data_IF_364844294238
#
_entry.id   IF_364844294238
#
_cell.length_a   1.000
_cell.length_b   1.000
_cell.length_c   1.000
_cell.angle_alpha   90.00
_cell.angle_beta   90.00
_cell.angle_gamma   90.00
#
_symmetry.space_group_name_H-M   'P 1'
#
loop_
_entity.id
_entity.type
_entity.pdbx_description
1 polymer ?
#
# COMPACT_ATOMS: atom_id res chain seq x y z
N UNK A 1 4.02 9.37 8.00
CA UNK A 1 3.52 8.53 6.67
C UNK A 1 2.97 7.23 7.05
N UNK A 2 1.56 6.89 6.99
CA UNK A 2 1.40 5.48 6.89
C UNK A 2 1.50 4.65 5.06
N UNK A 3 2.36 3.90 4.94
CA UNK A 3 2.23 2.95 4.05
C UNK A 3 1.28 1.69 4.18
N UNK A 4 0.51 1.25 3.69
CA UNK A 4 -0.35 -0.07 3.92
C UNK A 4 -0.34 -0.58 2.71
N UNK A 5 0.30 -2.43 2.35
CA UNK A 5 -0.11 -3.06 1.72
C UNK A 5 -0.83 -4.19 1.80
N UNK A 6 -2.26 -3.93 0.73
CA UNK A 6 -3.62 -4.83 1.45
C UNK A 6 -3.84 -5.36 0.00
N UNK A 7 -4.58 -6.69 0.75
CA UNK A 7 -5.63 -7.20 -0.88
C UNK A 7 -6.73 -6.35 -0.83
N UNK A 8 -6.83 -6.19 -2.27
CA UNK A 8 -8.50 -5.79 -2.90
C UNK A 8 -9.26 -6.77 -3.20
N UNK A 9 -10.51 -6.47 -3.68
CA UNK A 9 -11.10 -7.43 -4.94
C UNK A 9 -10.54 -8.33 -6.21
N UNK A 10 -9.88 -6.87 -6.35
CA UNK A 10 -9.14 -6.95 -7.73
C UNK A 10 -8.07 -7.69 -7.74
N UNK A 11 -7.15 -7.51 -6.66
CA UNK A 11 -5.58 -7.96 -6.28
C UNK A 11 -4.93 -7.34 -5.13
N UNK A 12 -4.26 -6.54 -4.96
CA UNK A 12 -3.11 -5.96 -4.08
C UNK A 12 -3.35 -4.45 -4.41
N UNK A 13 -3.06 -3.66 -3.14
CA UNK A 13 -2.80 -2.44 -3.25
C UNK A 13 -2.24 -1.72 -2.79
N UNK A 14 -1.69 -0.25 -2.55
CA UNK A 14 -0.85 0.21 -1.74
C UNK A 14 -1.83 1.60 -1.26
N UNK A 15 -1.37 1.91 -0.19
CA UNK A 15 -2.50 2.86 0.35
C UNK A 15 -1.30 4.10 0.98
N UNK A 16 -1.28 4.94 1.09
CA UNK A 16 -0.91 5.91 2.12
C UNK A 16 -1.77 6.67 2.82
N UNK A 17 -1.83 5.93 4.06
CA UNK A 17 -3.31 6.31 4.97
C UNK A 17 -4.49 5.61 4.49
N UNK A 18 -5.63 6.82 4.11
CA UNK A 18 -7.05 6.43 3.83
C UNK A 18 -6.60 6.06 1.92
N UNK A 19 -5.78 6.88 1.08
CA UNK A 19 -6.06 7.09 0.32
C UNK A 19 -4.88 5.62 -0.73
N UNK A 20 -5.70 5.54 -1.56
CA UNK A 20 -5.06 4.11 -2.72
C UNK A 20 -4.22 4.97 -3.43
N UNK A 21 -3.01 4.25 -3.81
CA UNK A 21 -1.86 5.56 -4.88
C UNK A 21 -2.50 4.57 -6.01
N UNK A 22 -1.77 3.03 -5.73
CA UNK A 22 -1.92 2.51 -7.00
C UNK A 22 -2.26 0.55 -6.94
N UNK A 23 -2.78 -0.11 -7.61
CA UNK A 23 -3.40 -1.50 -7.67
C UNK A 23 -2.34 -2.21 -8.69
N UNK A 24 -2.20 -3.41 -8.36
CA UNK A 24 -1.27 -4.33 -8.83
C UNK A 24 -2.55 -6.10 -8.93
N UNK A 25 -2.02 -6.46 -9.96
CA UNK A 25 -2.69 -8.04 -9.64
C UNK A 25 -1.44 -8.86 -8.73
N UNK A 26 0.16 -8.70 -8.65
CA UNK A 26 0.44 -9.60 -8.03
C UNK A 26 1.15 -8.84 -6.81
N UNK A 27 1.06 -9.45 -5.13
CA UNK A 27 1.47 -9.19 -4.19
C UNK A 27 2.97 -8.33 -3.72
N UNK A 28 4.22 -8.88 -4.35
CA UNK A 28 5.56 -8.83 -4.27
C UNK A 28 5.34 -7.49 -5.33
N UNK A 29 4.63 -7.08 -6.53
CA UNK A 29 4.95 -6.26 -7.01
C UNK A 29 4.24 -4.79 -5.99
N UNK A 30 3.24 -5.08 -5.66
CA UNK A 30 2.90 -3.92 -4.16
C UNK A 30 3.54 -3.84 -3.59
N UNK A 31 4.41 -5.16 -3.01
CA UNK A 31 5.17 -4.35 -1.82
C UNK A 31 6.35 -4.46 -2.40
N UNK A 32 6.80 -4.45 -3.66
CA UNK A 32 8.22 -3.29 -4.31
C UNK A 32 7.32 -1.87 -4.62
N UNK A 33 6.08 -1.44 -4.41
CA UNK A 33 6.13 -0.36 -4.52
C UNK A 33 5.84 0.26 -3.10
N UNK A 34 5.35 -0.20 -2.11
CA UNK A 34 5.51 0.07 -0.69
C UNK A 34 7.05 0.13 -0.75
N UNK A 35 7.71 -0.62 -1.04
CA UNK A 35 9.08 -0.64 0.03
C UNK A 35 9.87 1.02 -0.99
N UNK A 36 9.14 1.37 -2.53
CA UNK A 36 9.39 2.22 -2.86
C UNK A 36 9.61 3.65 -2.44
N UNK A 37 8.49 3.61 -2.04
CA UNK A 37 7.49 5.05 -1.17
C UNK A 37 8.29 5.40 0.21
N UNK A 38 8.54 4.12 0.89
CA UNK A 38 9.67 3.94 2.17
C UNK A 38 10.98 4.43 1.94
N UNK A 39 11.09 4.43 0.82
CA UNK A 39 12.54 5.06 0.41
C UNK A 39 12.81 6.87 0.37
N UNK A 40 11.42 6.74 -0.56
CA UNK A 40 11.42 8.31 -0.86
C UNK A 40 10.71 9.19 0.63
N UNK A 41 9.96 8.19 1.19
CA UNK A 41 9.94 9.32 2.59
C UNK A 41 11.22 9.55 3.45
N UNK A 42 11.96 8.45 3.59
CA UNK A 42 13.45 8.49 4.12
C UNK A 42 14.23 9.85 3.28
N UNK A 43 14.32 9.64 1.73
CA UNK A 43 15.04 10.38 1.28
C UNK A 43 14.53 11.75 1.59
N UNK A 44 13.58 11.88 1.88
CA UNK A 44 12.44 13.29 2.46
C UNK A 44 12.99 13.66 3.42
N UNK A 45 13.28 12.96 4.66
CA UNK A 45 13.49 12.78 5.86
C UNK A 45 12.65 12.24 6.92
N UNK A 46 11.48 12.36 6.18
CA UNK A 46 9.95 12.06 6.45
C UNK A 46 9.69 10.47 7.47
N UNK A 47 9.06 11.11 8.66
CA UNK A 47 8.74 9.71 9.52
C UNK A 47 7.48 8.65 8.77
N UNK A 48 7.95 7.61 8.65
CA UNK A 48 7.00 6.74 7.87
C UNK A 48 6.99 5.41 8.65
N UNK A 49 6.06 5.00 8.24
CA UNK A 49 5.50 3.52 9.15
C UNK A 49 5.01 2.72 7.83
N UNK A 50 5.24 1.32 8.01
CA UNK A 50 4.50 0.36 6.73
C UNK A 50 3.89 -0.96 7.52
N UNK A 51 2.71 -0.75 7.05
CA UNK A 51 1.92 -2.15 7.71
C UNK A 51 1.80 -3.00 6.13
N UNK A 52 1.56 -4.13 6.59
CA UNK A 52 1.81 -5.05 5.27
C UNK A 52 0.57 -6.07 6.10
N UNK A 53 -1.02 -6.16 5.14
CA UNK A 53 -2.06 -6.59 5.37
C UNK A 53 -2.44 -7.28 4.67
N UNK A 54 -1.70 -7.89 3.16
CA UNK A 54 -1.83 -8.38 2.14
C UNK A 54 -2.52 -10.21 2.23
N UNK A 55 -1.83 -10.41 3.31
CA UNK A 55 -2.25 -12.13 3.87
C UNK A 55 -3.84 -12.11 4.78
N UNK A 56 -4.20 -11.12 5.21
CA UNK A 56 -5.55 -10.83 6.13
C UNK A 56 -6.85 -11.99 5.09
N UNK A 57 -7.46 -12.24 5.50
CA UNK A 57 -8.31 -13.48 5.22
C UNK A 57 -9.56 -12.93 4.14
N UNK A 58 -9.47 -11.24 4.78
CA UNK A 58 -10.87 -10.41 3.89
C UNK A 58 -10.06 -9.22 3.33
N UNK A 59 -10.74 -9.26 1.82
CA UNK A 59 -10.12 -8.14 1.23
C UNK A 59 -10.48 -6.79 1.92
N UNK A 60 -9.65 -6.10 1.83
CA UNK A 60 -10.45 -3.94 1.97
C UNK A 60 -10.96 -3.77 1.25
N UNK A 61 -12.30 -2.74 1.29
CA UNK A 61 -12.75 -2.07 0.71
C UNK A 61 -11.86 -1.12 0.74
N UNK A 62 -10.94 -0.62 -0.65
CA UNK A 62 -10.03 0.14 -1.09
C UNK A 62 -10.79 0.89 -2.02
N UNK A 63 -11.53 1.82 -1.92
CA UNK A 63 -12.81 2.89 -2.86
C UNK A 63 -11.27 3.70 -2.87
N UNK A 64 -11.41 4.06 -4.53
CA UNK A 64 -11.08 5.77 -5.37
C UNK A 64 -12.18 6.66 -4.31
N UNK A 65 -11.56 7.75 -3.85
CA UNK A 65 -12.15 8.82 -3.43
C UNK A 65 -12.79 8.92 -5.05
N UNK A 66 -13.81 9.80 -4.89
CA UNK A 66 -14.87 10.46 -6.28
C UNK A 66 -13.77 11.51 -6.71
#
# INVERSE_FOLDING_TARGET
MIIIVARSRAGFGVLLGSDLVEEFDEVDVARACAARLCEEARARGESFSWVDVSQASAPLAMGRKP
#
